data_IF_961618422919
#
_entry.id   IF_961618422919
#
_cell.length_a   1.000
_cell.length_b   1.000
_cell.length_c   1.000
_cell.angle_alpha   90.00
_cell.angle_beta   90.00
_cell.angle_gamma   90.00
#
_symmetry.space_group_name_H-M   'P 1'
#
loop_
_entity.id
_entity.type
_entity.pdbx_description
1 polymer ?
#
# COMPACT_ATOMS: atom_id res chain seq x y z
N UNK A 1 7.20 -2.43 -24.03
CA UNK A 1 7.87 -1.62 -23.35
C UNK A 1 6.07 -0.34 -23.31
N UNK A 2 5.78 -0.21 -24.87
CA UNK A 2 4.76 0.68 -24.80
C UNK A 2 3.26 0.21 -24.29
N UNK A 3 2.88 -1.14 -24.73
CA UNK A 3 1.95 -1.85 -24.08
C UNK A 3 1.83 -2.05 -22.24
N UNK A 4 2.54 -2.72 -21.49
CA UNK A 4 2.85 -2.61 -20.36
C UNK A 4 2.48 -1.41 -19.96
N UNK A 5 3.06 0.24 -19.89
CA UNK A 5 2.64 1.18 -19.37
C UNK A 5 1.32 1.67 -19.61
N UNK A 6 1.02 1.24 -20.88
CA UNK A 6 -1.06 1.50 -21.10
C UNK A 6 -1.85 0.98 -20.22
N UNK A 7 -1.70 -0.50 -20.38
CA UNK A 7 -2.26 -1.56 -19.21
C UNK A 7 -2.22 -0.83 -18.25
N UNK A 8 -0.99 -0.35 -17.24
CA UNK A 8 -0.71 0.06 -16.01
C UNK A 8 -1.49 1.45 -16.12
N UNK A 9 -1.93 2.01 -16.35
CA UNK A 9 -2.55 3.22 -16.62
C UNK A 9 -4.27 3.00 -16.83
N UNK A 10 -4.65 1.97 -17.48
CA UNK A 10 -5.61 1.43 -17.86
C UNK A 10 -5.99 0.89 -16.21
N UNK A 11 -5.58 -0.44 -16.35
CA UNK A 11 -5.59 -0.78 -14.90
C UNK A 11 -6.06 -0.15 -13.17
N UNK A 12 -5.09 0.56 -13.50
CA UNK A 12 -5.34 1.93 -12.10
C UNK A 12 -6.29 2.56 -12.17
N UNK A 13 -6.99 3.46 -13.72
CA UNK A 13 -8.40 3.99 -13.72
C UNK A 13 -9.29 2.53 -13.58
N UNK A 14 -9.28 1.95 -13.56
CA UNK A 14 -10.23 0.79 -13.57
C UNK A 14 -10.78 0.83 -11.82
N UNK A 15 -9.46 0.78 -11.34
CA UNK A 15 -9.24 0.85 -9.53
C UNK A 15 -10.11 2.13 -9.04
N UNK A 16 -9.56 3.21 -9.57
CA UNK A 16 -10.35 4.53 -9.14
C UNK A 16 -12.15 4.61 -9.58
N UNK A 17 -12.40 3.93 -10.71
CA UNK A 17 -13.49 3.60 -11.24
C UNK A 17 -14.75 2.90 -10.69
N UNK A 18 -13.54 1.85 -9.65
CA UNK A 18 -14.44 1.21 -8.88
C UNK A 18 -14.96 -0.08 -10.27
N UNK A 19 -14.28 0.03 -11.43
CA UNK A 19 -14.92 -1.21 -12.46
C UNK A 19 -14.25 -2.51 -12.02
N UNK A 20 -14.70 -3.53 -11.39
CA UNK A 20 -14.27 -4.94 -11.32
C UNK A 20 -13.91 -5.39 -12.60
N UNK A 21 -15.09 -5.38 -12.87
CA UNK A 21 -14.42 -6.47 -14.43
C UNK A 21 -13.70 -6.02 -15.60
N UNK A 22 -13.44 -4.40 -15.81
CA UNK A 22 -12.93 -3.83 -16.49
C UNK A 22 -10.98 -4.26 -16.11
N UNK A 23 -10.90 -4.38 -15.01
CA UNK A 23 -9.48 -4.90 -14.08
C UNK A 23 -9.81 -6.20 -14.44
N UNK A 24 -10.24 -6.83 -13.78
CA UNK A 24 -10.40 -8.10 -14.52
C UNK A 24 -9.76 -8.82 -15.77
N UNK A 25 -10.65 -8.23 -16.60
CA UNK A 25 -10.27 -8.40 -18.27
C UNK A 25 -8.82 -7.83 -18.06
N UNK A 26 -8.70 -6.83 -17.60
CA UNK A 26 -6.92 -6.21 -17.83
C UNK A 26 -6.22 -7.03 -17.20
N UNK A 27 -6.28 -7.83 -15.97
CA UNK A 27 -5.20 -8.57 -15.24
C UNK A 27 -5.08 -9.61 -16.33
N UNK A 28 -6.49 -10.51 -16.97
CA UNK A 28 -6.29 -11.72 -17.47
C UNK A 28 -5.68 -11.33 -18.95
N UNK A 29 -5.36 -10.17 -19.42
CA UNK A 29 -4.67 -9.69 -20.90
C UNK A 29 -3.08 -9.28 -19.95
N UNK A 30 -3.06 -9.27 -19.33
CA UNK A 30 -1.62 -9.77 -18.42
C UNK A 30 -0.72 -8.07 -17.68
N UNK A 31 -1.89 -7.82 -17.33
CA UNK A 31 -1.61 -6.85 -16.27
C UNK A 31 -1.24 -7.09 -14.89
N UNK A 32 -0.25 -6.47 -14.36
CA UNK A 32 0.52 -6.64 -13.34
C UNK A 32 -0.43 -5.87 -12.36
N UNK A 33 -0.40 -7.30 -10.88
CA UNK A 33 -1.52 -6.61 -9.67
C UNK A 33 -0.52 -6.04 -8.66
N UNK A 34 0.87 -5.60 -8.83
CA UNK A 34 2.18 -5.13 -7.75
C UNK A 34 2.51 -4.35 -8.57
N UNK A 35 1.82 -3.36 -9.46
CA UNK A 35 2.57 -2.31 -10.00
C UNK A 35 2.51 -1.29 -8.82
N UNK A 36 3.37 0.14 -8.96
CA UNK A 36 3.52 0.89 -7.90
C UNK A 36 3.03 2.33 -8.61
N UNK A 37 2.20 3.13 -8.16
CA UNK A 37 1.86 4.48 -8.97
C UNK A 37 1.92 5.75 -7.66
N UNK A 38 3.03 6.65 -7.88
CA UNK A 38 2.98 7.71 -6.92
C UNK A 38 3.78 7.19 -5.89
N UNK A 39 4.78 5.95 -6.12
CA UNK A 39 5.57 5.16 -4.50
C UNK A 39 4.11 3.86 -3.81
N UNK A 40 2.96 3.99 -4.20
CA UNK A 40 2.35 3.00 -3.62
C UNK A 40 1.67 2.05 -4.33
N UNK A 41 1.54 1.03 -4.26
CA UNK A 41 1.10 0.02 -4.89
C UNK A 41 -0.19 0.16 -5.29
N UNK A 42 -0.78 -0.62 -6.34
CA UNK A 42 -1.94 -0.52 -7.20
C UNK A 42 -3.09 -0.89 -5.98
N UNK A 43 -2.56 -2.18 -4.73
CA UNK A 43 -3.32 -2.35 -3.85
C UNK A 43 -4.23 -1.17 -3.14
N UNK A 44 -2.93 -0.31 -3.10
CA UNK A 44 -3.37 0.45 -1.85
C UNK A 44 -4.35 1.37 -2.40
N UNK A 45 -4.47 1.60 -4.07
CA UNK A 45 -5.69 2.33 -4.24
C UNK A 45 -6.74 2.09 -4.26
N UNK A 46 -6.50 0.59 -4.20
CA UNK A 46 -7.95 0.11 -4.36
C UNK A 46 -8.33 0.12 -2.76
N UNK A 47 -7.61 -0.09 -1.62
CA UNK A 47 -7.89 -0.31 -0.29
C UNK A 47 -8.61 1.22 -0.26
N UNK A 48 -7.96 2.73 -0.74
CA UNK A 48 -8.45 3.72 -0.51
C UNK A 48 -9.78 4.07 -1.00
N UNK A 49 -10.28 3.14 -2.03
CA UNK A 49 -11.77 3.52 -3.29
C UNK A 49 -12.44 2.58 -2.38
N UNK A 50 -11.72 1.72 -0.94
CA UNK A 50 -12.97 1.18 -0.21
C UNK A 50 -13.59 0.07 -1.03
N UNK A 51 -13.28 -0.42 -2.07
CA UNK A 51 -14.15 -1.75 -3.15
C UNK A 51 -13.38 -3.16 -2.56
N UNK A 52 -14.23 -3.18 -1.93
CA UNK A 52 -13.36 -4.89 -1.51
C UNK A 52 -13.91 -5.99 -2.74
N UNK A 53 -14.28 -5.46 -3.05
CA UNK A 53 -14.41 -6.84 -4.66
C UNK A 53 -12.99 -6.28 -5.19
N UNK A 54 -12.88 -5.17 -5.95
CA UNK A 54 -11.10 -5.26 -6.05
C UNK A 54 -9.87 -5.53 -5.70
N UNK A 55 -10.32 -5.55 -4.21
CA UNK A 55 -9.02 -5.66 -3.12
C UNK A 55 -9.13 -7.43 -3.37
N UNK A 56 -10.09 -8.04 -3.34
CA UNK A 56 -10.06 -9.67 -3.38
C UNK A 56 -9.79 -9.79 -5.02
N UNK A 57 -10.04 -8.99 -6.03
CA UNK A 57 -9.60 -9.57 -7.33
C UNK A 57 -8.05 -9.38 -7.34
N UNK A 58 -7.49 -8.32 -6.75
CA UNK A 58 -6.32 -7.91 -7.36
C UNK A 58 -5.37 -9.08 -6.10
N UNK A 59 -5.79 -9.32 -5.03
CA UNK A 59 -4.99 -10.34 -4.12
C UNK A 59 -5.19 -11.71 -4.87
N UNK A 60 -6.23 -11.80 -5.53
CA UNK A 60 -6.07 -12.98 -6.33
C UNK A 60 -5.40 -13.44 -7.84
N UNK A 61 -5.11 -12.33 -8.37
CA UNK A 61 -4.33 -12.04 -9.34
C UNK A 61 -2.40 -12.16 -8.42
N UNK A 62 -1.99 -12.23 -7.69
CA UNK A 62 -0.94 -12.36 -6.87
C UNK A 62 -0.79 -10.95 -6.39
N UNK A 63 -1.63 -9.56 -5.84
CA UNK A 63 -0.90 -8.70 -5.26
C UNK A 63 -0.81 -9.14 -3.58
N UNK A 64 1.20 -9.05 -3.63
CA UNK A 64 1.97 -9.27 -2.52
C UNK A 64 2.02 -8.30 -1.24
N UNK A 65 1.88 -6.68 -1.46
CA UNK A 65 1.75 -5.76 -0.76
C UNK A 65 0.43 -6.16 0.39
N UNK A 66 -0.06 -6.87 0.78
CA UNK A 66 -1.06 -6.80 1.50
C UNK A 66 -0.80 -6.24 3.10
N UNK A 67 0.17 -6.82 3.61
CA UNK A 67 0.58 -5.87 5.06
C UNK A 67 1.06 -4.84 4.76
N UNK A 68 1.18 -4.10 3.90
CA UNK A 68 1.69 -2.76 3.42
C UNK A 68 0.63 -1.98 3.25
N UNK A 69 -0.35 -2.32 2.34
CA UNK A 69 -2.05 -2.38 2.28
C UNK A 69 -2.74 -1.86 3.76
N UNK A 70 -2.67 -2.76 4.57
CA UNK A 70 -2.97 -2.92 6.25
C UNK A 70 -2.35 -1.91 6.99
N UNK A 71 -1.52 -1.38 6.91
CA UNK A 71 -0.69 -0.63 7.62
C UNK A 71 -1.23 1.17 6.85
N UNK A 72 -1.62 0.47 5.98
CA UNK A 72 -1.58 2.39 5.03
C UNK A 72 -3.39 2.09 5.43
N UNK A 73 -4.37 1.28 5.07
CA UNK A 73 -5.89 1.16 5.76
C UNK A 73 -5.66 1.71 7.79
N UNK A 74 -4.70 1.43 7.91
CA UNK A 74 -4.96 2.02 9.56
C UNK A 74 -4.50 3.24 9.40
N UNK A 75 -3.44 3.93 8.78
CA UNK A 75 -2.56 4.70 8.76
C UNK A 75 -3.94 6.09 8.63
N UNK A 76 -5.08 5.63 7.60
CA UNK A 76 -5.67 6.36 7.07
C UNK A 76 -6.73 6.44 7.31
N UNK A 77 -7.47 5.17 8.68
CA UNK A 77 -8.23 4.99 9.20
C UNK A 77 -9.21 4.64 8.68
N UNK A 78 -9.73 3.61 7.21
CA UNK A 78 -9.80 2.30 6.61
C UNK A 78 -10.43 1.58 7.44
N UNK A 79 -10.86 1.98 8.21
CA UNK A 79 -11.01 0.64 9.31
C UNK A 79 -12.07 -0.33 9.04
N UNK A 80 -12.83 -0.32 7.56
CA UNK A 80 -13.79 -0.90 6.57
C UNK A 80 -13.18 -1.87 5.46
N UNK A 81 -11.83 -1.92 5.67
CA UNK A 81 -11.06 -2.47 5.13
C UNK A 81 -9.57 -3.35 5.42
N UNK A 82 -9.67 -3.50 7.10
CA UNK A 82 -9.21 -4.18 7.76
C UNK A 82 -9.45 -5.24 8.21
N UNK A 83 -10.70 -6.03 8.23
CA UNK A 83 -11.18 -6.99 8.61
C UNK A 83 -10.85 -8.23 7.36
N UNK A 84 -11.29 -7.59 5.72
CA UNK A 84 -10.69 -8.20 4.46
C UNK A 84 -9.02 -8.79 4.60
N UNK A 85 -8.35 -7.91 4.83
CA UNK A 85 -6.53 -8.00 4.61
C UNK A 85 -6.18 -8.54 5.75
N UNK A 86 -6.95 -8.43 7.33
CA UNK A 86 -6.54 -9.80 7.90
C UNK A 86 -6.71 -10.90 7.63
N UNK A 87 -8.11 -11.35 7.18
CA UNK A 87 -8.46 -12.34 6.72
C UNK A 87 -8.07 -13.22 5.22
N UNK A 88 -7.13 -12.25 4.80
CA UNK A 88 -5.76 -13.04 3.80
C UNK A 88 -4.72 -12.64 4.01
N UNK A 89 -4.72 -12.96 5.52
CA UNK A 89 -3.58 -13.08 6.21
C UNK A 89 -2.39 -11.96 6.66
N UNK A 90 -2.61 -10.83 6.53
CA UNK A 90 -1.59 -9.41 6.84
C UNK A 90 -1.67 -9.57 7.93
N UNK A 91 -0.97 -8.98 9.08
CA UNK A 91 -1.05 -8.92 10.18
C UNK A 91 -0.05 -7.75 10.70
N UNK A 92 -1.19 -6.68 11.67
CA UNK A 92 -0.37 -5.05 11.81
C UNK A 92 0.94 -5.26 12.52
N UNK A 93 2.03 -4.68 11.65
CA UNK A 93 3.14 -4.69 12.27
C UNK A 93 3.26 -4.24 13.64
N UNK A 94 3.31 -4.59 14.72
CA UNK A 94 3.84 -3.25 15.61
C UNK A 94 5.04 -2.46 15.72
N UNK A 95 5.34 -1.40 15.92
CA UNK A 95 6.32 -0.39 15.75
C UNK A 95 6.55 -0.64 17.26
N UNK A 96 8.15 -1.02 17.76
CA UNK A 96 8.32 -0.82 18.80
C UNK A 96 9.35 0.33 18.85
N UNK A 97 8.94 1.42 20.08
CA UNK A 97 9.67 2.22 20.05
C UNK A 97 10.95 2.05 20.76
N UNK A 98 12.16 1.79 19.88
CA UNK A 98 12.96 1.92 20.41
C UNK A 98 13.60 3.33 20.90
N UNK A 99 13.44 3.45 23.05
CA UNK A 99 13.56 4.40 23.46
C UNK A 99 15.16 4.79 23.88
N UNK A 100 15.91 4.11 23.02
CA UNK A 100 17.33 4.58 23.41
C UNK A 100 17.49 5.30 22.38
N UNK A 101 16.65 5.87 21.25
CA UNK A 101 16.90 6.79 20.20
C UNK A 101 16.38 7.98 20.56
N UNK A 102 15.54 8.06 22.22
CA UNK A 102 14.99 9.04 22.42
C UNK A 102 13.43 9.19 22.62
N UNK A 103 12.99 10.14 23.29
CA UNK A 103 11.75 10.90 23.16
C UNK A 103 11.34 11.76 21.57
N UNK A 104 10.33 12.05 20.77
CA UNK A 104 9.86 13.05 19.92
C UNK A 104 9.71 13.74 20.68
N UNK A 105 10.56 15.16 20.29
CA UNK A 105 11.12 15.46 18.79
C UNK A 105 12.93 15.12 19.12
N UNK A 106 13.22 15.23 20.24
CA UNK A 106 14.48 14.73 20.20
C UNK A 106 14.82 13.87 19.35
N UNK A 107 14.52 12.61 19.41
CA UNK A 107 14.71 11.59 18.59
C UNK A 107 15.21 11.93 16.96
N UNK A 108 14.85 12.83 16.16
CA UNK A 108 14.57 13.60 14.83
C UNK A 108 15.15 14.33 15.00
N UNK A 109 15.38 15.48 15.96
CA UNK A 109 15.92 16.79 15.89
C UNK A 109 16.48 16.99 17.17
N UNK A 110 17.77 16.87 17.56
CA UNK A 110 17.83 16.75 18.74
C UNK A 110 18.15 18.17 18.93
N UNK A 111 17.32 19.20 19.85
CA UNK A 111 17.73 20.47 20.05
C UNK A 111 19.53 20.86 20.60
N UNK A 112 19.27 19.60 20.98
CA UNK A 112 21.08 19.59 21.74
C UNK A 112 21.98 19.02 20.80
N UNK A 113 21.76 18.41 19.76
CA UNK A 113 23.03 17.45 19.07
C UNK A 113 24.18 18.28 18.83
N UNK A 114 25.31 18.06 19.15
CA UNK A 114 26.42 18.92 19.53
C UNK A 114 26.81 17.53 17.96
N UNK A 115 26.87 18.09 16.99
CA UNK A 115 27.71 16.77 15.95
C UNK A 115 29.25 16.70 16.20
N UNK A 116 29.61 15.57 16.86
CA UNK A 116 31.06 15.08 17.23
C UNK A 116 31.65 15.93 15.86
N UNK A 117 32.68 16.54 16.01
CA UNK A 117 33.73 16.91 15.13
C UNK A 117 34.73 16.03 15.46
N UNK A 118 34.86 14.69 14.66
CA UNK A 118 35.89 14.03 14.52
C UNK A 118 37.43 14.46 14.03
N UNK A 119 38.57 14.47 14.63
CA UNK A 119 39.52 14.93 14.40
C UNK A 119 40.54 13.93 13.68
#
# INVERSE_FOLDING_TARGET
>A
MINERRLARELLNAVWEKDVERAEELLDFGADANWIFNGYPILHHAVYTRNKKMVNLLIAYGASQIDSALAFAQDRGISSMVPLLTKHGAVPKYEYMNIAFGFYPDRYAPLDYQPLLHQ
#
